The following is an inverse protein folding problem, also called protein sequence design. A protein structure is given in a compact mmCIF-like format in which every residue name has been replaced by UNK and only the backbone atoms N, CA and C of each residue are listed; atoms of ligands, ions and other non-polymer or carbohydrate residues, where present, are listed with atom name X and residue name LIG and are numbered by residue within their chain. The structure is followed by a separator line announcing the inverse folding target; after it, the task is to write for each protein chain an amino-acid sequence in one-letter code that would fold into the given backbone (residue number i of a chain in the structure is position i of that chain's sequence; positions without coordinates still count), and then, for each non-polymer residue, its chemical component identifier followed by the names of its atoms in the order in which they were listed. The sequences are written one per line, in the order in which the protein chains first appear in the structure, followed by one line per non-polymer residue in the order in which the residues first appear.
data_IF_034265192674
#
_entry.id   IF_034265192674
#
_cell.length_a   1.000
_cell.length_b   1.000
_cell.length_c   1.000
_cell.angle_alpha   90.00
_cell.angle_beta   90.00
_cell.angle_gamma   90.00
#
_symmetry.space_group_name_H-M   'P 1'
#
loop_
_entity.id
_entity.type
_entity.pdbx_description
1 polymer ?
#
# COMPACT_ATOMS: atom_id res chain seq x y z
N UNK A 1 -22.37 -57.86 -20.31
CA UNK A 1 -23.64 -56.53 -20.72
C UNK A 1 -23.54 -55.73 -19.57
N UNK A 2 -22.40 -54.63 -19.16
CA UNK A 2 -22.53 -53.77 -19.79
C UNK A 2 -23.53 -52.91 -19.35
N UNK A 3 -23.19 -51.94 -18.57
CA UNK A 3 -22.32 -50.55 -18.70
C UNK A 3 -22.73 -49.91 -17.69
N UNK A 4 -21.78 -49.35 -16.68
CA UNK A 4 -20.99 -47.73 -16.65
C UNK A 4 -21.88 -46.96 -15.56
N UNK A 5 -20.57 -46.30 -14.81
CA UNK A 5 -20.76 -45.33 -13.63
C UNK A 5 -21.34 -44.12 -14.60
N UNK A 6 -21.86 -43.33 -13.71
CA UNK A 6 -22.21 -42.25 -13.98
C UNK A 6 -21.48 -41.21 -12.86
N UNK A 7 -20.38 -40.65 -13.08
CA UNK A 7 -20.22 -39.52 -11.78
C UNK A 7 -20.97 -38.31 -12.74
N UNK A 8 -21.27 -37.65 -11.52
CA UNK A 8 -21.70 -36.14 -12.18
C UNK A 8 -20.81 -34.75 -11.45
N UNK A 9 -19.81 -34.91 -12.13
CA UNK A 9 -18.97 -33.48 -12.06
C UNK A 9 -19.84 -32.38 -12.98
N UNK A 10 -20.03 -31.78 -11.63
CA UNK A 10 -20.53 -30.51 -11.49
C UNK A 10 -19.71 -29.28 -11.72
N UNK A 11 -19.17 -28.98 -12.86
CA UNK A 11 -18.25 -27.95 -13.01
C UNK A 11 -19.67 -26.74 -13.18
N UNK A 12 -19.18 -25.93 -11.83
CA UNK A 12 -19.61 -24.53 -11.69
C UNK A 12 -18.61 -23.60 -12.45
N UNK A 13 -18.99 -23.47 -13.77
CA UNK A 13 -18.24 -22.40 -14.47
C UNK A 13 -18.81 -21.31 -14.19
N UNK A 14 -17.30 -20.69 -13.07
CA UNK A 14 -16.58 -19.37 -12.63
C UNK A 14 -17.18 -18.63 -13.81
N UNK A 15 -18.01 -17.36 -13.97
CA UNK A 15 -17.84 -16.42 -14.89
C UNK A 15 -17.01 -16.18 -14.48
N UNK A 16 -15.71 -15.63 -15.31
CA UNK A 16 -14.54 -15.03 -15.55
C UNK A 16 -15.23 -13.45 -15.57
N UNK A 17 -15.75 -12.79 -14.10
CA UNK A 17 -15.97 -11.17 -14.34
C UNK A 17 -13.96 -11.34 -14.73
N UNK A 18 -13.73 -10.55 -15.96
CA UNK A 18 -12.68 -9.99 -16.56
C UNK A 18 -12.47 -9.01 -15.94
N UNK A 19 -11.85 -8.81 -14.49
CA UNK A 19 -11.35 -8.03 -14.23
C UNK A 19 -10.21 -7.07 -15.21
N UNK A 20 -10.83 -5.65 -15.20
CA UNK A 20 -10.33 -4.39 -16.18
C UNK A 20 -8.60 -4.29 -15.89
N UNK A 21 -7.26 -4.77 -16.14
CA UNK A 21 -6.12 -4.39 -15.96
C UNK A 21 -5.62 -4.40 -16.87
N UNK A 22 -3.98 -3.89 -16.36
CA UNK A 22 -3.19 -3.34 -17.25
C UNK A 22 -2.06 -4.82 -17.80
N UNK A 23 -2.64 -6.30 -16.98
CA UNK A 23 -2.00 -7.21 -17.46
C UNK A 23 -0.98 -7.42 -17.44
N UNK A 24 -0.31 -6.55 -16.50
CA UNK A 24 1.07 -6.86 -15.73
C UNK A 24 1.04 -7.60 -14.06
N UNK A 25 2.24 -8.82 -14.01
CA UNK A 25 2.88 -9.70 -13.25
C UNK A 25 2.95 -8.58 -11.91
N UNK A 26 1.88 -9.18 -10.92
CA UNK A 26 2.26 -8.67 -9.72
C UNK A 26 3.31 -9.18 -8.72
N UNK A 27 4.36 -8.08 -7.72
CA UNK A 27 5.23 -8.62 -7.41
C UNK A 27 4.81 -9.16 -5.75
N UNK A 28 5.42 -10.04 -5.28
CA UNK A 28 5.34 -10.36 -4.03
C UNK A 28 6.49 -9.29 -3.24
N UNK A 29 5.34 -8.55 -2.11
CA UNK A 29 5.72 -7.72 -1.01
C UNK A 29 6.88 -8.14 0.39
N UNK A 30 7.59 -7.58 0.79
CA UNK A 30 8.37 -8.21 2.02
C UNK A 30 8.78 -6.68 3.12
N UNK A 31 8.47 -6.73 3.96
CA UNK A 31 8.61 -5.83 4.66
C UNK A 31 10.27 -6.47 5.59
N UNK A 32 11.50 -5.07 5.12
CA UNK A 32 12.64 -5.62 6.08
C UNK A 32 12.96 -4.24 6.41
N UNK A 33 12.92 -3.74 7.92
CA UNK A 33 12.77 -2.88 8.69
C UNK A 33 11.57 -1.87 8.81
N UNK A 34 11.82 -0.98 7.92
CA UNK A 34 11.04 -0.10 7.26
C UNK A 34 10.90 0.58 5.99
N UNK A 35 11.58 -0.65 5.11
CA UNK A 35 11.45 -0.48 3.74
C UNK A 35 10.47 -2.00 3.32
N UNK A 36 10.26 -1.47 2.17
CA UNK A 36 8.90 -2.59 1.27
C UNK A 36 9.57 -2.89 0.25
N UNK A 37 10.01 -3.99 0.28
CA UNK A 37 10.67 -4.52 -1.27
C UNK A 37 10.21 -5.83 -1.81
N UNK A 38 9.24 -5.54 -3.48
CA UNK A 38 8.98 -6.02 -4.40
C UNK A 38 9.36 -6.80 -4.76
N UNK A 39 9.11 -8.38 -5.12
CA UNK A 39 10.34 -9.07 -5.92
C UNK A 39 9.35 -10.19 -6.26
N UNK A 40 9.50 -9.95 -8.19
CA UNK A 40 9.17 -10.77 -8.69
C UNK A 40 9.81 -11.99 -8.92
N UNK A 41 9.19 -12.97 -8.77
CA UNK A 41 9.61 -15.04 -8.60
C UNK A 41 9.52 -15.73 -9.42
N UNK A 42 8.51 -15.52 -10.59
CA UNK A 42 8.14 -16.54 -11.74
C UNK A 42 8.29 -15.67 -12.83
N UNK A 43 7.41 -14.72 -13.02
CA UNK A 43 7.43 -13.95 -14.76
C UNK A 43 7.66 -12.80 -14.26
N UNK A 44 8.53 -11.72 -15.52
CA UNK A 44 8.40 -10.70 -15.28
C UNK A 44 8.14 -10.62 -16.89
N UNK A 45 7.08 -9.23 -16.88
CA UNK A 45 6.37 -8.64 -18.56
C UNK A 45 8.02 -8.70 -18.99
N UNK A 46 8.49 -7.73 -19.05
CA UNK A 46 9.63 -7.45 -19.69
C UNK A 46 11.48 -7.58 -19.56
N UNK A 47 12.25 -8.48 -20.09
CA UNK A 47 13.37 -8.76 -19.62
C UNK A 47 13.97 -7.78 -19.35
N UNK A 48 14.11 -6.03 -19.27
CA UNK A 48 14.94 -5.30 -18.53
C UNK A 48 14.05 -4.59 -17.50
N UNK A 49 12.85 -5.70 -16.66
CA UNK A 49 12.30 -5.35 -15.69
C UNK A 49 13.49 -5.87 -14.62
N UNK A 50 13.53 -4.85 -13.44
CA UNK A 50 14.70 -5.45 -12.37
C UNK A 50 13.57 -6.31 -11.26
N UNK A 51 14.22 -7.37 -11.36
CA UNK A 51 13.06 -8.80 -10.23
C UNK A 51 13.24 -8.09 -8.85
N UNK A 52 14.14 -7.24 -8.50
CA UNK A 52 13.76 -6.93 -7.06
C UNK A 52 13.84 -5.80 -6.94
N UNK A 53 13.00 -4.51 -6.39
CA UNK A 53 12.85 -3.29 -6.51
C UNK A 53 12.45 -2.73 -4.99
N UNK A 54 13.48 -1.94 -4.48
CA UNK A 54 12.50 -1.22 -3.00
C UNK A 54 11.24 -0.14 -3.45
N UNK A 55 10.14 -0.40 -2.84
CA UNK A 55 8.85 0.35 -3.15
C UNK A 55 9.05 1.68 -1.99
N UNK A 56 9.67 2.68 -3.38
CA UNK A 56 9.58 4.01 -2.65
C UNK A 56 7.99 4.68 -2.25
N UNK A 57 8.29 5.51 -1.28
CA UNK A 57 7.11 5.73 -1.06
C UNK A 57 6.70 6.97 -1.76
N UNK A 58 7.68 7.19 -2.97
CA UNK A 58 6.93 8.27 -4.04
C UNK A 58 5.90 7.72 -5.13
N UNK A 59 6.74 6.07 -5.21
CA UNK A 59 6.13 5.11 -6.30
C UNK A 59 4.72 4.76 -5.02
N UNK A 60 4.92 4.19 -4.26
CA UNK A 60 4.09 3.77 -3.38
C UNK A 60 2.51 5.23 -4.03
N UNK A 61 2.61 6.32 -3.36
CA UNK A 61 2.02 7.67 -3.66
C UNK A 61 1.26 7.11 -5.16
N UNK A 62 1.94 7.11 -6.38
CA UNK A 62 1.58 7.35 -7.70
C UNK A 62 0.74 6.39 -7.80
N UNK A 63 0.42 5.02 -7.24
CA UNK A 63 0.09 3.93 -7.30
C UNK A 63 -0.96 4.05 -6.44
N UNK A 64 -1.19 4.86 -5.26
CA UNK A 64 -2.48 5.15 -4.53
C UNK A 64 -3.15 6.02 -4.94
N UNK A 65 -2.64 7.10 -5.99
CA UNK A 65 -3.45 8.60 -6.60
C UNK A 65 -4.25 7.82 -7.39
N UNK A 66 -3.55 6.50 -8.11
CA UNK A 66 -4.08 5.86 -9.51
C UNK A 66 -5.68 5.05 -9.13
N UNK A 67 -5.55 4.79 -8.05
CA UNK A 67 -6.86 4.14 -7.33
C UNK A 67 -8.33 4.76 -7.22
N UNK A 68 -9.44 4.40 -8.36
CA UNK A 68 -10.33 5.38 -8.15
C UNK A 68 -11.29 5.35 -6.86
N UNK A 69 -11.90 6.04 -6.95
CA UNK A 69 -12.93 6.46 -5.86
C UNK A 69 -13.97 4.99 -5.35
N UNK A 70 -14.48 4.94 -6.67
CA UNK A 70 -15.47 3.56 -6.08
C UNK A 70 -14.68 2.25 -5.77
N UNK A 71 -12.75 2.41 -6.07
CA UNK A 71 -12.25 0.88 -5.42
C UNK A 71 -11.50 1.38 -4.00
N UNK A 72 -11.70 2.75 -4.01
CA UNK A 72 -11.62 3.07 -2.19
C UNK A 72 -12.54 2.66 -0.96
N UNK A 73 -13.64 2.96 -2.02
CA UNK A 73 -15.45 2.61 -1.34
C UNK A 73 -14.95 0.83 -0.86
N UNK A 74 -14.50 0.12 -2.36
CA UNK A 74 -14.94 -1.70 -2.25
C UNK A 74 -13.72 -1.95 -0.84
N UNK A 75 -12.68 -1.14 -0.82
CA UNK A 75 -11.20 -1.41 0.54
C UNK A 75 -11.88 -1.29 1.45
N UNK A 76 -12.68 -0.57 1.46
CA UNK A 76 -13.45 -0.05 2.90
C UNK A 76 -13.19 1.73 3.57
N UNK A 77 -12.59 2.39 2.23
CA UNK A 77 -12.52 3.41 2.57
C UNK A 77 -12.84 4.66 2.01
N UNK A 78 -13.57 5.73 2.21
CA UNK A 78 -14.05 6.81 2.39
C UNK A 78 -13.30 7.66 1.42
N UNK A 79 -13.68 7.93 0.37
CA UNK A 79 -12.63 8.88 -0.71
C UNK A 79 -12.72 10.69 -0.59
N UNK A 80 -13.76 10.76 0.78
CA UNK A 80 -14.09 12.05 0.93
C UNK A 80 -12.84 12.68 2.23
N UNK A 81 -12.68 11.46 2.72
CA UNK A 81 -12.35 11.46 4.51
C UNK A 81 -10.63 10.56 4.60
N UNK A 82 -10.58 9.74 3.95
CA UNK A 82 -9.50 8.54 4.05
C UNK A 82 -8.84 8.27 3.01
N UNK A 83 -8.58 8.80 1.90
CA UNK A 83 -8.14 8.53 0.82
C UNK A 83 -6.97 7.65 0.95
N UNK A 84 -6.64 6.62 0.34
CA UNK A 84 -5.10 6.00 0.37
C UNK A 84 -3.97 6.70 0.07
N UNK A 85 -3.87 7.81 -0.43
CA UNK A 85 -2.96 8.65 -0.75
C UNK A 85 -2.34 9.19 0.25
N UNK A 86 -3.39 9.55 1.28
CA UNK A 86 -2.94 10.28 2.38
C UNK A 86 -2.63 9.63 3.56
N UNK A 87 -2.69 8.04 3.20
CA UNK A 87 -1.26 7.48 4.39
C UNK A 87 0.14 8.00 4.15
N UNK A 88 0.08 8.31 3.29
CA UNK A 88 1.64 8.70 2.87
C UNK A 88 2.22 10.42 2.92
N UNK A 89 2.78 10.29 3.84
CA UNK A 89 2.54 11.84 4.53
C UNK A 89 3.71 12.48 3.37
N UNK A 90 2.96 13.64 2.58
CA UNK A 90 3.49 14.64 1.93
C UNK A 90 3.99 16.39 2.90
N UNK A 91 3.28 16.17 3.42
CA UNK A 91 3.30 17.69 4.64
C UNK A 91 3.00 17.07 5.88
N UNK A 92 4.19 17.47 6.31
CA UNK A 92 4.21 17.32 7.74
C UNK A 92 3.50 18.74 9.05
N UNK A 93 2.42 18.28 9.71
CA UNK A 93 2.25 19.92 10.17
C UNK A 93 3.03 20.00 11.04
N UNK A 94 3.55 21.24 11.85
CA UNK A 94 4.52 21.28 12.85
C UNK A 94 3.53 22.20 14.14
N UNK A 95 3.57 21.69 14.93
CA UNK A 95 2.38 21.85 15.65
C UNK A 95 2.80 23.10 16.71
N UNK A 96 1.79 24.17 17.27
CA UNK A 96 2.32 25.01 18.00
C UNK A 96 2.68 24.55 19.41
N UNK A 97 3.74 26.37 19.91
CA UNK A 97 4.29 26.04 20.88
C UNK A 97 3.40 25.57 22.36
N UNK A 98 2.34 25.54 22.29
CA UNK A 98 1.38 25.13 23.30
C UNK A 98 1.80 23.81 23.27
N UNK A 99 1.87 23.00 22.27
CA UNK A 99 2.04 21.78 22.30
C UNK A 99 3.62 21.12 21.99
N UNK A 100 4.49 22.06 22.07
CA UNK A 100 5.94 21.43 22.14
C UNK A 100 6.08 22.35 23.33
N UNK A 101 6.11 22.25 24.79
CA UNK A 101 6.35 23.63 25.15
C UNK A 101 7.98 23.33 26.28
N UNK A 102 8.48 24.77 26.57
CA UNK A 102 9.98 25.01 26.40
C UNK A 102 9.51 24.71 28.49
N UNK A 103 10.53 24.32 28.37
CA UNK A 103 11.48 24.23 30.34
C UNK A 103 12.40 25.20 30.40
N UNK A 104 12.38 26.32 31.20
CA UNK A 104 13.24 27.20 31.74
C UNK A 104 13.28 27.27 33.10
N UNK A 105 14.50 25.95 33.47
CA UNK A 105 14.93 26.87 34.84
C UNK A 105 15.77 27.65 34.88
N UNK A 106 15.50 28.80 36.34
CA UNK A 106 15.99 30.07 36.76
C UNK A 106 18.07 29.59 37.01
N UNK A 107 18.41 30.18 36.23
CA UNK A 107 19.91 29.79 35.36
C UNK A 107 20.71 29.09 34.99
N UNK A 108 19.64 27.91 34.20
CA UNK A 108 19.80 27.04 33.63
C UNK A 108 19.50 27.37 32.24
N UNK A 109 20.36 26.52 30.88
CA UNK A 109 19.73 26.25 29.98
C UNK A 109 18.21 25.88 29.72
N UNK A 110 17.56 26.12 28.73
CA UNK A 110 16.19 26.13 28.04
C UNK A 110 16.54 24.80 27.78
N UNK A 111 15.39 24.00 28.52
CA UNK A 111 14.98 22.62 27.50
C UNK A 111 13.70 22.28 27.02
N UNK A 112 14.00 22.39 26.13
CA UNK A 112 12.65 22.05 24.92
C UNK A 112 12.11 20.93 25.12
N UNK A 113 10.96 21.04 24.75
CA UNK A 113 9.83 19.64 24.20
C UNK A 113 10.72 18.87 23.47
N UNK A 114 10.61 16.92 23.75
CA UNK A 114 11.07 16.17 22.56
C UNK A 114 10.56 15.92 21.36
N UNK A 115 9.59 17.05 21.62
CA UNK A 115 8.93 17.22 19.83
C UNK A 115 9.62 18.11 19.16
N UNK A 116 10.44 19.19 19.47
CA UNK A 116 11.25 19.82 18.77
C UNK A 116 12.62 19.32 18.70
N UNK A 117 13.67 18.10 18.99
CA UNK A 117 14.51 17.55 18.74
C UNK A 117 14.29 16.23 17.48
#
# INVERSE_FOLDING_TARGET
MSVEALTSDGEESEREIKSGGCGRYQPSYKRVGIDIIAEWKKHINEDTQERKIVLTAERALEIFKSISDSDCLILGMDPRYARPDWMIAQVIPVPPLAVRPAVVTFGSARNQDDLTH
#
